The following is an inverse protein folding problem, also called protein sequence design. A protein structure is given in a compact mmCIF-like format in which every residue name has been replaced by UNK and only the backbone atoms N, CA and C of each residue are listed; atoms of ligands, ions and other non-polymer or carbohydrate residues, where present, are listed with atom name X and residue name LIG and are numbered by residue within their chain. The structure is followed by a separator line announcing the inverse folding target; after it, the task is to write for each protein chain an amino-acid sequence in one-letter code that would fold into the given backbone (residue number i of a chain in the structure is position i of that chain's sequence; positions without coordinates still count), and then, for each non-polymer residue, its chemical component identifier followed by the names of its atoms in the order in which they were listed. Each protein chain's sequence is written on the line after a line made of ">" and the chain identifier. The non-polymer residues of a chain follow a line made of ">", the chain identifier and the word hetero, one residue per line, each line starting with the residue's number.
data_IF_598770477232
#
_entry.id   IF_598770477232
#
_cell.length_a   1.000
_cell.length_b   1.000
_cell.length_c   1.000
_cell.angle_alpha   90.00
_cell.angle_beta   90.00
_cell.angle_gamma   90.00
#
_symmetry.space_group_name_H-M   'P 1'
#
loop_
_entity.id
_entity.type
_entity.pdbx_description
1 polymer ?
#
# COMPACT_ATOMS: atom_id res chain seq x y z
N UNK A 1 -2.97 3.31 32.49
CA UNK A 1 -3.32 1.50 31.81
C UNK A 1 -4.04 1.67 30.37
N UNK A 2 -4.98 2.09 30.26
CA UNK A 2 -5.96 2.13 29.04
C UNK A 2 -5.02 2.93 27.51
N UNK A 3 -4.58 4.18 27.33
CA UNK A 3 -3.64 4.52 26.03
C UNK A 3 -2.15 3.25 26.65
N UNK A 4 -2.06 2.73 27.07
CA UNK A 4 -0.79 1.85 27.16
C UNK A 4 -1.56 0.54 26.32
N UNK A 5 -2.71 0.13 27.06
CA UNK A 5 -3.14 -0.82 26.06
C UNK A 5 -3.64 -0.72 25.10
N UNK A 6 -3.85 0.38 24.59
CA UNK A 6 -4.03 0.69 23.25
C UNK A 6 -2.75 0.95 22.27
N UNK A 7 -1.54 1.61 22.62
CA UNK A 7 -0.48 1.49 21.99
C UNK A 7 0.19 0.13 21.84
N UNK A 8 -0.11 -0.88 22.87
CA UNK A 8 0.27 -2.24 22.69
C UNK A 8 -0.45 -2.70 21.59
N UNK A 9 -1.37 -3.17 21.89
CA UNK A 9 -2.60 -3.22 20.30
C UNK A 9 -2.07 -2.82 18.98
N UNK A 10 -1.80 -1.49 19.10
CA UNK A 10 -1.39 -0.68 17.98
C UNK A 10 -0.01 -1.60 17.49
N UNK A 11 0.64 -1.39 18.33
CA UNK A 11 2.16 -1.97 17.93
C UNK A 11 1.75 -3.63 17.19
N UNK A 12 1.30 -4.12 18.26
CA UNK A 12 1.07 -5.76 17.72
C UNK A 12 0.69 -5.64 16.26
N UNK A 13 -0.18 -4.94 16.06
CA UNK A 13 -1.25 -4.94 14.43
C UNK A 13 0.01 -4.43 13.84
N UNK A 14 0.58 -3.06 13.76
CA UNK A 14 1.40 -2.70 13.02
C UNK A 14 2.99 -3.65 12.46
N UNK A 15 3.22 -4.39 13.68
CA UNK A 15 4.01 -5.40 13.25
C UNK A 15 3.73 -6.48 12.57
N UNK A 16 2.83 -6.75 12.68
CA UNK A 16 1.88 -8.15 12.01
C UNK A 16 1.74 -7.33 10.96
N UNK A 17 1.23 -6.45 10.68
CA UNK A 17 0.24 -6.17 9.48
C UNK A 17 1.36 -5.91 8.30
N UNK A 18 2.43 -4.84 8.59
CA UNK A 18 3.40 -4.72 7.67
C UNK A 18 4.56 -5.81 7.21
N UNK A 19 4.66 -6.66 8.35
CA UNK A 19 5.30 -7.76 7.85
C UNK A 19 4.96 -8.87 6.83
N UNK A 20 3.80 -8.72 7.38
CA UNK A 20 2.68 -9.87 6.23
C UNK A 20 3.25 -8.89 4.94
N UNK A 21 2.83 -7.65 4.50
CA UNK A 21 3.03 -7.09 3.53
C UNK A 21 4.47 -7.74 2.51
N UNK A 22 5.34 -7.14 3.46
CA UNK A 22 6.74 -7.38 3.01
C UNK A 22 7.18 -9.20 2.75
N UNK A 23 6.40 -9.76 3.30
CA UNK A 23 6.52 -11.49 3.42
C UNK A 23 5.65 -11.74 1.90
N UNK A 24 4.53 -11.24 1.43
CA UNK A 24 3.91 -11.04 0.11
C UNK A 24 4.96 -10.92 -0.84
N UNK A 25 5.25 -9.41 -0.53
CA UNK A 25 6.42 -9.12 -1.62
C UNK A 25 7.96 -10.02 -2.12
N UNK A 26 8.23 -10.47 -1.23
CA UNK A 26 8.90 -11.38 -0.64
C UNK A 26 8.55 -12.80 -1.95
N UNK A 27 7.54 -13.30 -1.65
CA UNK A 27 7.20 -14.13 -2.20
C UNK A 27 6.71 -13.93 -3.86
N UNK A 28 6.16 -12.87 -4.25
CA UNK A 28 5.30 -12.87 -5.46
C UNK A 28 6.56 -11.98 -6.05
N UNK A 29 7.21 -12.02 -6.84
CA UNK A 29 7.96 -11.22 -7.90
C UNK A 29 7.16 -9.99 -9.16
N UNK A 30 6.07 -10.53 -9.24
CA UNK A 30 5.27 -9.59 -9.64
C UNK A 30 4.48 -8.60 -8.89
N UNK A 31 3.89 -8.91 -7.72
CA UNK A 31 3.98 -7.65 -6.86
C UNK A 31 4.97 -6.53 -6.59
N UNK A 32 6.34 -7.73 -6.55
CA UNK A 32 7.42 -6.07 -6.34
C UNK A 32 8.18 -5.83 -7.31
N UNK A 33 7.46 -6.30 -8.42
CA UNK A 33 8.60 -5.77 -9.81
C UNK A 33 7.03 -4.26 -10.68
N UNK A 34 6.52 -4.40 -9.86
CA UNK A 34 5.47 -3.28 -10.26
C UNK A 34 5.69 -1.90 -9.31
N UNK A 35 5.52 -0.82 -9.94
CA UNK A 35 6.12 -0.06 -9.95
C UNK A 35 5.83 0.83 -8.05
N UNK A 36 4.54 0.79 -8.14
CA UNK A 36 4.03 0.91 -6.65
C UNK A 36 4.79 -0.02 -5.94
N UNK A 37 5.13 -1.16 -6.20
CA UNK A 37 5.81 -1.77 -5.24
C UNK A 37 6.68 -1.66 -4.30
N UNK A 38 7.69 -0.84 -4.96
CA UNK A 38 8.68 -0.46 -4.12
C UNK A 38 8.33 0.63 -3.29
N UNK A 39 7.56 1.56 -3.74
CA UNK A 39 7.03 2.61 -2.40
C UNK A 39 6.02 1.82 -1.93
N UNK A 40 5.15 1.08 -2.02
CA UNK A 40 4.52 -0.58 -0.55
C UNK A 40 5.75 -0.90 0.54
N UNK A 41 6.82 -1.50 -0.36
CA UNK A 41 7.88 -1.72 0.28
C UNK A 41 8.49 -1.11 1.34
N UNK A 42 8.79 0.40 0.45
CA UNK A 42 9.60 1.63 1.36
C UNK A 42 8.29 1.75 3.00
N UNK A 43 7.54 1.96 2.39
CA UNK A 43 6.24 2.19 3.24
C UNK A 43 6.15 1.36 4.28
N UNK A 44 6.12 0.32 4.32
CA UNK A 44 5.87 -1.37 5.14
C UNK A 44 7.43 -1.43 6.05
N UNK A 45 8.52 -0.75 5.52
CA UNK A 45 9.68 -1.05 6.05
C UNK A 45 9.85 0.32 6.99
N UNK A 46 9.24 1.26 6.69
CA UNK A 46 9.44 2.43 7.33
C UNK A 46 8.51 2.52 8.82
N UNK A 47 6.89 1.70 8.34
CA UNK A 47 6.54 1.34 9.48
C UNK A 47 6.98 0.30 10.48
N UNK A 48 7.65 -0.83 9.74
CA UNK A 48 7.94 -1.75 11.02
C UNK A 48 9.10 -1.02 11.51
N UNK A 49 9.70 -0.10 11.26
CA UNK A 49 10.78 1.02 12.19
C UNK A 49 10.20 1.47 12.77
N UNK A 50 9.29 2.15 12.77
CA UNK A 50 8.53 3.20 13.76
C UNK A 50 7.79 2.08 14.49
N UNK A 51 7.60 1.49 14.08
CA UNK A 51 7.05 0.24 15.14
C UNK A 51 7.72 -0.68 16.01
N UNK A 52 8.77 -0.68 15.80
CA UNK A 52 9.73 -1.92 16.61
C UNK A 52 10.73 -0.70 17.46
N UNK A 53 11.14 0.46 17.24
CA UNK A 53 11.91 1.66 17.63
C UNK A 53 11.32 2.49 18.26
N UNK A 54 10.15 3.57 17.98
CA UNK A 54 9.67 4.31 18.33
C UNK A 54 8.74 4.11 19.21
N UNK A 55 7.52 3.33 18.55
CA UNK A 55 6.48 2.77 19.90
C UNK A 55 6.93 2.03 21.08
N UNK A 56 7.66 1.47 21.02
CA UNK A 56 8.17 1.22 22.64
C UNK A 56 8.85 2.00 23.47
N UNK A 57 9.46 3.07 22.96
CA UNK A 57 10.39 4.28 23.52
C UNK A 57 8.90 4.99 23.80
N UNK A 58 7.78 5.51 23.74
CA UNK A 58 6.43 6.17 23.60
C UNK A 58 6.10 5.58 24.59
N UNK A 59 5.58 3.81 24.79
CA UNK A 59 5.33 3.30 25.36
C UNK A 59 5.87 2.96 26.86
N UNK A 60 7.18 3.11 27.01
CA UNK A 60 7.95 3.63 28.13
C UNK A 60 7.92 4.76 28.43
N UNK A 61 7.93 5.69 28.00
CA UNK A 61 7.42 6.81 28.66
C UNK A 61 5.99 7.43 29.05
N UNK A 62 5.27 6.42 28.52
CA UNK A 62 3.74 6.60 29.00
C UNK A 62 3.67 5.78 30.40
N UNK A 63 4.37 4.87 30.31
CA UNK A 63 4.40 3.57 31.82
C UNK A 63 5.23 4.55 33.11
N UNK A 64 6.65 5.20 32.47
CA UNK A 64 7.20 5.51 33.29
C UNK A 64 6.84 7.16 33.92
N UNK A 65 6.25 7.84 32.96
CA UNK A 65 5.51 9.59 33.08
C UNK A 65 6.95 10.16 33.25
N UNK A 66 7.81 10.04 32.73
CA UNK A 66 9.16 10.68 32.49
C UNK A 66 10.18 10.31 31.55
N UNK A 67 10.84 10.89 30.80
CA UNK A 67 12.12 10.41 30.02
C UNK A 67 12.25 8.59 29.95
N UNK A 68 11.82 7.85 28.77
CA UNK A 68 12.34 6.55 28.62
C UNK A 68 13.85 6.44 28.34
N UNK A 69 14.31 7.45 28.47
CA UNK A 69 16.07 6.75 28.20
C UNK A 69 17.05 8.32 28.51
N UNK A 70 18.30 7.61 28.19
CA UNK A 70 18.99 9.48 28.32
C UNK A 70 18.60 10.06 26.68
N UNK A 71 19.37 11.40 27.17
CA UNK A 71 18.87 12.34 25.99
C UNK A 71 18.95 12.22 24.40
N UNK A 72 20.00 11.76 23.88
CA UNK A 72 21.00 11.22 23.18
C UNK A 72 19.83 10.05 22.27
N UNK A 73 19.71 9.21 22.72
CA UNK A 73 19.02 7.76 22.49
C UNK A 73 17.35 8.34 22.12
N UNK A 74 16.97 9.51 22.90
CA UNK A 74 15.61 10.02 22.78
C UNK A 74 15.79 11.21 21.35
N UNK A 75 17.02 12.12 20.99
CA UNK A 75 17.02 13.20 20.05
C UNK A 75 16.85 11.64 18.48
N UNK A 76 17.85 10.61 18.71
CA UNK A 76 18.25 9.59 17.98
C UNK A 76 16.55 8.95 17.56
N UNK A 77 15.71 8.83 18.26
CA UNK A 77 14.04 8.31 18.35
C UNK A 77 13.26 9.73 17.85
N UNK A 78 13.44 10.34 18.14
CA UNK A 78 12.72 11.87 17.60
C UNK A 78 12.97 11.99 16.26
N UNK A 79 14.27 12.01 15.92
CA UNK A 79 15.25 12.24 14.30
C UNK A 79 14.41 10.93 13.52
N UNK A 80 14.58 9.87 14.10
CA UNK A 80 13.47 8.39 13.56
C UNK A 80 12.20 8.88 13.36
N UNK A 81 11.41 9.53 14.85
CA UNK A 81 10.22 9.89 13.82
C UNK A 81 9.69 10.47 13.13
N UNK A 82 10.56 11.97 13.25
CA UNK A 82 10.58 13.02 11.85
C UNK A 82 10.72 12.60 10.50
N UNK A 83 11.64 11.47 10.80
CA UNK A 83 11.99 11.14 9.17
C UNK A 83 10.94 10.31 8.94
N UNK A 84 10.69 9.12 9.53
CA UNK A 84 9.62 8.05 8.93
C UNK A 84 8.22 9.01 8.71
N UNK A 85 7.91 9.54 9.65
CA UNK A 85 6.43 10.16 9.61
C UNK A 85 6.26 11.16 8.12
N UNK A 86 7.21 11.72 7.73
CA UNK A 86 7.63 12.86 6.68
C UNK A 86 7.79 11.61 5.05
N UNK A 87 8.66 11.01 5.54
CA UNK A 87 8.67 9.94 4.58
C UNK A 87 7.07 9.00 3.90
N UNK A 88 6.82 8.34 5.04
CA UNK A 88 5.49 7.79 5.11
C UNK A 88 4.18 8.57 4.41
N UNK A 89 4.22 9.67 4.28
CA UNK A 89 3.12 10.84 4.33
C UNK A 89 3.33 10.84 2.38
N UNK A 90 5.04 11.29 2.24
CA UNK A 90 4.88 11.56 0.79
C UNK A 90 4.70 9.58 0.25
N UNK A 91 5.25 8.64 0.86
CA UNK A 91 4.74 7.55 0.35
C UNK A 91 3.11 6.90 0.00
N UNK A 92 2.67 7.24 0.76
CA UNK A 92 0.79 7.35 0.90
C UNK A 92 0.37 8.51 -0.43
N UNK A 93 0.72 9.30 -0.23
CA UNK A 93 0.46 10.78 -1.36
C UNK A 93 0.96 9.78 -2.39
N UNK A 94 1.74 9.73 -3.17
CA UNK A 94 2.66 9.14 -4.43
C UNK A 94 1.66 7.57 -4.53
N UNK A 95 1.69 7.10 -3.53
CA UNK A 95 0.93 5.78 -3.90
C UNK A 95 -0.67 6.20 -3.95
N UNK A 96 -1.51 7.13 -3.68
CA UNK A 96 -2.99 7.88 -4.06
C UNK A 96 -2.73 7.98 -5.16
N UNK A 97 -1.72 8.88 -5.62
CA UNK A 97 -1.71 9.05 -6.87
C UNK A 97 -1.55 8.26 -8.22
N UNK A 98 -0.74 7.33 -7.62
CA UNK A 98 -0.82 6.19 -8.88
C UNK A 98 -2.02 5.10 -9.03
N UNK A 99 -2.98 5.10 -7.57
CA UNK A 99 -4.24 4.27 -7.67
C UNK A 99 -5.14 5.09 -8.45
N UNK A 100 -4.97 6.39 -8.41
CA UNK A 100 -5.45 7.17 -9.15
C UNK A 100 -5.40 7.38 -10.47
N UNK A 101 -4.46 7.92 -11.33
CA UNK A 101 -3.86 7.24 -12.39
C UNK A 101 -4.33 5.62 -13.30
N UNK A 102 -4.38 4.78 -12.41
CA UNK A 102 -5.02 3.54 -12.44
C UNK A 102 -6.65 3.55 -12.93
N UNK A 103 -7.21 4.02 -11.86
CA UNK A 103 -8.68 4.19 -12.04
C UNK A 103 -9.14 5.10 -13.13
N UNK A 104 -8.65 6.12 -13.02
CA UNK A 104 -8.93 7.02 -14.24
C UNK A 104 -8.88 7.71 -15.43
N UNK A 105 -7.67 6.80 -16.00
CA UNK A 105 -7.40 6.40 -17.21
C UNK A 105 -7.07 5.29 -17.44
N UNK A 106 -7.74 4.28 -17.52
CA UNK A 106 -7.53 2.46 -18.02
C UNK A 106 -6.88 2.52 -19.25
N UNK A 107 -7.50 3.42 -20.22
CA UNK A 107 -6.82 3.06 -21.71
C UNK A 107 -5.28 4.09 -21.60
N UNK A 108 -5.45 4.89 -20.93
CA UNK A 108 -3.51 5.49 -21.17
C UNK A 108 -2.58 5.30 -20.66
N UNK A 109 -3.39 4.61 -19.16
CA UNK A 109 -2.06 4.38 -18.24
C UNK A 109 -1.96 2.80 -18.41
N UNK A 110 -1.28 2.17 -19.41
CA UNK A 110 -1.08 0.75 -19.78
C UNK A 110 -0.53 0.22 -18.39
N UNK A 111 -0.84 0.38 -17.08
CA UNK A 111 -0.61 -0.26 -16.21
C UNK A 111 0.72 0.04 -15.22
N UNK A 112 1.34 0.56 -15.25
CA UNK A 112 2.94 1.23 -14.99
C UNK A 112 3.22 2.47 -15.17
N UNK A 113 3.10 3.07 -13.56
CA UNK A 113 3.95 4.19 -13.40
C UNK A 113 5.14 3.72 -13.81
N UNK A 114 6.47 4.66 -14.68
CA UNK A 114 7.34 4.32 -14.62
C UNK A 114 8.43 4.19 -13.87
N UNK A 115 9.68 3.08 -13.47
CA UNK A 115 9.92 2.55 -12.37
C UNK A 115 10.86 3.81 -12.06
N UNK A 116 11.38 4.65 -13.27
CA UNK A 116 12.24 6.22 -12.88
C UNK A 116 11.42 7.02 -12.01
N UNK A 117 10.27 7.28 -12.57
CA UNK A 117 9.61 8.21 -11.80
C UNK A 117 8.63 7.63 -10.56
N UNK A 118 8.55 6.61 -10.04
CA UNK A 118 8.36 6.11 -9.37
C UNK A 118 10.05 6.26 -8.02
N UNK A 119 11.28 5.76 -8.87
CA UNK A 119 12.34 5.80 -7.87
C UNK A 119 12.79 7.12 -7.64
N UNK A 120 12.37 8.66 -8.49
CA UNK A 120 12.35 10.14 -8.12
C UNK A 120 11.62 10.32 -7.34
N UNK A 121 10.47 10.43 -7.00
CA UNK A 121 9.50 10.43 -6.01
C UNK A 121 10.06 9.99 -4.84
N UNK A 122 10.47 8.28 -4.57
CA UNK A 122 11.50 8.05 -3.20
C UNK A 122 12.22 8.86 -3.29
N UNK A 123 13.30 9.21 -3.85
CA UNK A 123 14.41 10.28 -3.80
C UNK A 123 13.71 11.18 -3.30
N UNK A 124 13.15 11.88 -3.47
CA UNK A 124 12.38 13.45 -3.56
C UNK A 124 11.81 13.27 -1.88
N UNK A 125 10.93 12.04 -1.47
CA UNK A 125 10.38 11.39 -0.34
C UNK A 125 11.76 11.25 1.26
N UNK A 126 12.67 10.66 0.72
CA UNK A 126 13.87 10.64 1.47
C UNK A 126 14.77 11.65 1.28
N UNK A 127 15.17 12.58 0.44
CA UNK A 127 15.72 14.08 0.89
C UNK A 127 14.78 14.99 1.24
N UNK A 128 13.63 15.56 1.11
CA UNK A 128 13.10 15.86 2.13
C UNK A 128 12.64 15.56 3.63
N UNK A 129 12.79 14.32 3.64
CA UNK A 129 12.02 14.00 4.99
C UNK A 129 13.59 13.83 5.87
N UNK A 130 14.75 13.65 4.97
CA UNK A 130 16.12 13.90 5.69
C UNK A 130 16.41 15.81 6.14
N UNK A 131 16.14 16.36 5.26
CA UNK A 131 15.90 18.06 5.27
C UNK A 131 15.07 18.36 6.61
N UNK A 132 14.20 17.85 7.06
CA UNK A 132 13.56 18.30 8.16
C UNK A 132 13.78 17.69 9.51
N UNK A 133 14.07 16.02 9.19
CA UNK A 133 14.56 16.02 10.66
C UNK A 133 16.01 16.22 10.57
N UNK A 134 17.09 16.59 10.02
CA UNK A 134 17.86 16.97 9.93
C UNK A 134 18.22 18.62 10.37
N UNK A 135 17.50 19.45 9.82
CA UNK A 135 16.88 20.79 10.17
C UNK A 135 16.45 20.73 11.81
N UNK A 136 15.34 19.70 12.09
CA UNK A 136 15.26 19.43 14.28
C UNK A 136 16.02 19.00 14.85
N UNK A 137 17.06 18.42 13.82
CA UNK A 137 18.51 18.17 15.23
C UNK A 137 19.56 18.69 14.83
N UNK A 138 19.33 20.16 13.92
CA UNK A 138 20.22 20.94 13.68
C UNK A 138 20.14 22.30 15.06
N UNK A 139 18.42 22.38 15.04
CA UNK A 139 18.44 22.97 15.81
C UNK A 139 17.93 22.90 17.33
N UNK A 140 18.30 22.03 17.52
CA UNK A 140 17.81 20.94 18.82
C UNK A 140 16.51 21.21 19.40
N UNK A 141 15.87 21.01 18.19
CA UNK A 141 14.07 21.31 18.54
C UNK A 141 13.47 19.17 18.69
N UNK A 142 14.52 18.52 19.25
CA UNK A 142 14.52 16.84 19.23
C UNK A 142 14.42 16.83 20.84
N UNK A 143 13.31 16.25 21.15
CA UNK A 143 13.46 15.64 22.48
C UNK A 143 12.49 14.52 22.86
N UNK A 144 12.18 14.24 24.57
CA UNK A 144 10.87 13.82 25.32
C UNK A 144 10.12 14.87 24.98
N UNK A 145 9.08 14.69 24.52
CA UNK A 145 7.29 15.88 25.22
C UNK A 145 6.30 14.96 26.15
N UNK A 146 6.53 15.77 27.03
CA UNK A 146 6.02 15.36 28.16
C UNK A 146 4.12 15.11 27.60
N UNK A 147 4.14 16.27 26.73
CA UNK A 147 2.77 16.34 26.21
C UNK A 147 2.13 15.14 25.37
N UNK A 148 2.95 14.40 24.90
CA UNK A 148 2.60 13.08 23.88
C UNK A 148 3.40 12.11 24.18
N UNK A 149 3.81 11.77 25.26
CA UNK A 149 4.53 11.24 26.08
C UNK A 149 5.46 10.20 24.99
N UNK A 150 6.13 11.09 24.33
CA UNK A 150 6.89 10.47 23.13
C UNK A 150 8.54 11.20 23.21
N UNK A 151 9.18 10.72 22.40
CA UNK A 151 10.34 11.51 21.70
C UNK A 151 10.09 11.80 20.17
N UNK A 152 9.89 13.33 20.24
CA UNK A 152 9.53 13.59 19.23
C UNK A 152 10.31 15.59 19.33
N UNK A 153 9.70 15.88 18.18
CA UNK A 153 9.81 17.61 18.42
C UNK A 153 9.12 18.10 19.90
N UNK A 154 10.12 18.90 20.68
CA UNK A 154 10.04 19.15 21.63
C UNK A 154 9.31 20.67 21.63
N UNK A 155 8.41 21.64 21.85
CA UNK A 155 8.25 22.87 21.96
C UNK A 155 9.44 23.61 22.84
N UNK A 156 10.65 24.58 22.15
CA UNK A 156 11.34 25.26 22.72
C UNK A 156 10.60 26.38 23.64
N UNK A 157 12.20 26.96 24.58
CA UNK A 157 11.67 28.18 25.52
C UNK A 157 11.87 29.19 23.60
N UNK A 158 11.00 30.32 24.67
CA UNK A 158 11.33 31.60 23.69
C UNK A 158 13.15 32.20 23.52
N UNK A 159 13.54 32.70 22.74
CA UNK A 159 13.03 33.40 21.54
C UNK A 159 12.92 32.19 20.12
N UNK A 160 12.86 31.02 20.27
CA UNK A 160 12.79 30.09 19.55
C UNK A 160 11.72 29.88 18.69
N UNK A 161 10.44 30.23 19.07
CA UNK A 161 9.53 29.78 19.56
C UNK A 161 8.61 29.65 17.66
N UNK A 162 9.24 31.26 17.34
CA UNK A 162 8.16 31.74 15.75
C UNK A 162 9.16 30.84 14.98
N UNK A 163 10.50 30.67 15.17
CA UNK A 163 10.91 29.65 13.95
C UNK A 163 10.47 28.24 13.95
N UNK A 164 10.41 27.98 15.31
CA UNK A 164 9.83 26.24 15.38
C UNK A 164 8.35 26.19 15.27
N UNK A 165 7.69 27.68 14.88
CA UNK A 165 6.48 27.43 14.62
C UNK A 165 6.22 27.04 13.01
N UNK A 166 6.72 28.02 12.21
CA UNK A 166 7.58 28.11 10.68
C UNK A 166 7.65 26.90 10.63
N UNK A 167 8.23 26.32 11.14
CA UNK A 167 9.36 24.94 10.82
C UNK A 167 7.96 23.85 11.00
N UNK A 168 7.32 23.75 12.02
CA UNK A 168 5.82 23.17 12.54
C UNK A 168 4.93 22.84 11.12
N UNK A 169 4.74 24.49 11.06
CA UNK A 169 3.71 24.33 10.02
C UNK A 169 4.15 23.81 8.55
N UNK A 170 5.08 24.48 8.33
CA UNK A 170 5.56 23.82 7.02
C UNK A 170 5.62 22.33 6.62
N UNK A 171 6.13 21.33 7.90
CA UNK A 171 6.38 20.19 8.25
C UNK A 171 4.85 19.78 8.12
N UNK A 172 3.69 20.05 8.45
CA UNK A 172 2.89 19.52 8.54
C UNK A 172 1.52 19.98 6.89
N UNK A 173 1.97 21.22 6.68
CA UNK A 173 1.50 21.54 5.69
C UNK A 173 2.22 20.26 4.43
N UNK A 174 3.28 19.88 4.61
CA UNK A 174 3.76 18.80 3.44
C UNK A 174 3.40 17.58 3.88
N UNK A 175 3.57 17.54 4.89
CA UNK A 175 2.94 15.86 5.91
C UNK A 175 1.69 16.00 5.91
N UNK A 176 0.85 16.77 5.41
CA UNK A 176 -0.68 16.35 6.27
C UNK A 176 -1.74 17.09 4.84
N UNK A 177 -1.39 18.61 4.30
CA UNK A 177 -1.87 18.77 3.40
C UNK A 177 -1.98 18.50 2.36
N UNK A 178 -0.62 17.97 2.00
CA UNK A 178 -0.43 18.19 0.35
C UNK A 178 -0.72 16.83 0.34
N UNK A 179 -0.66 15.38 1.00
CA UNK A 179 -1.08 14.19 0.85
C UNK A 179 -2.90 14.50 0.80
N UNK A 180 -3.35 15.17 1.64
CA UNK A 180 -5.12 15.12 1.57
C UNK A 180 -5.68 15.84 0.27
N UNK A 181 -4.72 16.85 -0.24
CA UNK A 181 -5.07 17.76 -1.26
C UNK A 181 -4.91 16.73 -2.63
N UNK A 182 -3.96 15.93 -2.36
CA UNK A 182 -3.85 14.54 -3.62
C UNK A 182 -5.07 13.67 -3.91
N UNK A 183 -5.56 12.84 -2.07
CA UNK A 183 -6.58 11.96 -2.07
C UNK A 183 -7.44 12.94 -2.45
N UNK A 184 -8.06 14.30 -2.13
CA UNK A 184 -8.91 14.84 -2.36
C UNK A 184 -9.24 15.40 -3.95
N UNK A 185 -8.47 15.68 -4.78
CA UNK A 185 -8.37 15.94 -6.41
C UNK A 185 -8.49 14.38 -7.25
N UNK A 186 -7.80 13.58 -6.41
CA UNK A 186 -7.90 12.45 -6.88
C UNK A 186 -9.20 11.96 -6.39
N UNK A 187 -10.13 12.14 -5.67
CA UNK A 187 -11.70 11.46 -5.61
C UNK A 187 -12.50 12.66 -6.22
N UNK A 188 -12.34 13.60 -6.53
CA UNK A 188 -13.12 14.77 -7.39
C UNK A 188 -12.59 14.61 -8.86
N UNK A 189 -12.02 14.01 -9.34
CA UNK A 189 -11.73 13.83 -11.01
C UNK A 189 -12.20 12.28 -10.91
N UNK A 190 -12.03 11.57 -10.05
CA UNK A 190 -12.50 10.18 -10.23
C UNK A 190 -14.50 10.69 -10.18
N UNK A 191 -14.83 10.83 -9.35
CA UNK A 191 -16.42 11.60 -9.55
C UNK A 191 -16.62 11.92 -10.59
N UNK A 192 -15.61 13.04 -11.12
CA UNK A 192 -15.98 13.96 -12.38
C UNK A 192 -15.98 13.18 -13.66
N UNK A 193 -14.76 12.19 -13.65
CA UNK A 193 -14.51 11.04 -14.98
C UNK A 193 -15.65 10.36 -14.95
N UNK A 194 -16.24 9.29 -13.84
CA UNK A 194 -17.18 8.80 -13.83
C UNK A 194 -18.63 9.63 -14.22
N UNK A 195 -18.57 10.74 -13.72
CA UNK A 195 -19.84 11.50 -14.52
C UNK A 195 -20.27 12.06 -15.46
N UNK A 196 -19.15 12.28 -15.96
CA UNK A 196 -18.94 12.65 -17.77
C UNK A 196 -18.92 11.12 -18.41
N UNK A 197 -18.31 10.18 -18.53
CA UNK A 197 -18.24 9.01 -18.77
C UNK A 197 -20.15 8.46 -18.45
N UNK A 198 -20.54 8.31 -17.32
CA UNK A 198 -22.19 7.88 -17.09
C UNK A 198 -22.91 8.88 -18.34
N UNK A 199 -22.45 10.05 -18.11
CA UNK A 199 -23.42 10.73 -19.38
C UNK A 199 -23.06 11.18 -20.49
N UNK A 200 -22.21 10.31 -21.27
CA UNK A 200 -21.44 9.99 -22.70
C UNK A 200 -22.12 8.39 -22.57
N UNK A 201 -22.03 7.52 -21.60
CA UNK A 201 -23.15 6.50 -21.80
C UNK A 201 -24.31 6.68 -22.07
N UNK A 202 -24.88 7.30 -21.06
CA UNK A 202 -26.37 7.58 -21.13
C UNK A 202 -26.62 7.95 -22.80
N UNK A 203 -26.12 8.88 -23.48
CA UNK A 203 -26.56 9.44 -24.71
C UNK A 203 -26.10 8.10 -25.63
N UNK A 204 -24.58 7.36 -25.26
CA UNK A 204 -24.49 6.51 -26.14
C UNK A 204 -25.57 5.44 -25.94
N UNK A 205 -25.33 4.74 -25.08
CA UNK A 205 -26.05 3.58 -24.74
C UNK A 205 -27.61 3.80 -25.05
N UNK A 206 -28.05 5.24 -24.94
CA UNK A 206 -29.79 5.70 -25.37
C UNK A 206 -29.38 5.25 -26.84
N UNK A 207 -28.82 6.08 -27.52
CA UNK A 207 -28.86 5.73 -29.16
C UNK A 207 -28.38 4.33 -29.13
N UNK A 208 -27.44 3.10 -28.92
CA UNK A 208 -27.17 2.25 -28.72
C UNK A 208 -28.58 1.36 -28.58
N UNK A 209 -29.72 1.82 -27.54
CA UNK A 209 -30.57 1.40 -27.02
C UNK A 209 -32.14 1.38 -27.46
N UNK A 210 -31.81 2.43 -28.38
CA UNK A 210 -32.67 2.82 -29.36
C UNK A 210 -32.73 1.14 -30.08
N UNK A 211 -31.41 1.09 -30.65
CA UNK A 211 -30.98 0.44 -32.25
C UNK A 211 -30.63 -1.03 -31.18
N UNK A 212 -30.69 -1.40 -30.48
CA UNK A 212 -30.70 -2.99 -29.08
C UNK A 212 -32.03 -2.82 -28.59
N UNK A 213 -33.45 -2.45 -29.29
CA UNK A 213 -34.65 -2.41 -28.97
C UNK A 213 -34.91 -4.25 -28.82
N UNK A 214 -34.40 -4.95 -29.70
CA UNK A 214 -34.71 -5.89 -29.71
C UNK A 214 -33.94 -7.27 -29.27
N UNK A 215 -32.90 -6.65 -28.20
CA UNK A 215 -32.50 -7.76 -27.14
C UNK A 215 -32.40 -7.34 -26.16
N UNK A 216 -33.37 -8.14 -25.55
CA UNK A 216 -33.59 -8.39 -23.81
C UNK A 216 -33.17 -7.86 -23.01
N UNK A 217 -34.21 -7.15 -21.98
CA UNK A 217 -34.10 -5.78 -21.23
C UNK A 217 -33.02 -6.75 -19.90
N UNK A 218 -33.18 -7.54 -19.87
CA UNK A 218 -32.08 -8.37 -18.29
C UNK A 218 -30.89 -8.09 -18.60
N UNK A 219 -30.09 -7.83 -19.55
CA UNK A 219 -28.77 -8.09 -19.85
C UNK A 219 -28.14 -6.57 -19.68
N UNK A 220 -28.97 -5.05 -19.99
CA UNK A 220 -28.98 -4.01 -20.07
C UNK A 220 -28.74 -3.37 -18.19
N UNK A 221 -29.96 -4.37 -17.07
CA UNK A 221 -29.88 -4.21 -16.06
C UNK A 221 -28.45 -4.76 -15.52
N UNK A 222 -28.09 -5.86 -16.02
CA UNK A 222 -27.11 -6.77 -15.19
C UNK A 222 -25.81 -6.00 -16.01
N UNK A 223 -25.40 -5.26 -16.86
CA UNK A 223 -24.36 -4.06 -17.15
C UNK A 223 -24.33 -3.30 -16.11
N UNK A 224 -25.58 -2.21 -16.43
CA UNK A 224 -25.35 -1.42 -15.58
C UNK A 224 -24.91 -1.66 -14.05
N UNK A 225 -26.11 -2.27 -13.62
CA UNK A 225 -25.61 -2.71 -12.05
C UNK A 225 -23.97 -3.45 -11.79
N UNK A 226 -23.66 -3.76 -12.61
CA UNK A 226 -22.14 -3.97 -12.54
C UNK A 226 -21.17 -2.80 -12.66
N UNK A 227 -21.42 -1.79 -13.62
CA UNK A 227 -20.68 -0.98 -13.28
C UNK A 227 -21.10 0.26 -12.40
N UNK A 228 -21.99 0.06 -12.10
CA UNK A 228 -22.54 0.84 -10.56
C UNK A 228 -21.93 -0.03 -9.51
N UNK A 229 -21.37 -1.25 -9.27
CA UNK A 229 -20.28 -1.47 -8.34
C UNK A 229 -19.16 -1.93 -8.98
N UNK A 230 -18.53 -1.64 -9.85
CA UNK A 230 -17.47 -1.61 -9.75
C UNK A 230 -17.07 -0.20 -9.50
N UNK A 231 -17.66 1.28 -10.10
CA UNK A 231 -17.39 2.36 -9.29
C UNK A 231 -17.94 2.37 -7.85
N UNK A 232 -18.88 1.93 -7.67
CA UNK A 232 -18.83 1.89 -5.64
C UNK A 232 -17.18 1.02 -5.54
N UNK A 233 -16.86 0.33 -6.04
CA UNK A 233 -15.92 -0.42 -5.11
C UNK A 233 -14.38 0.47 -5.28
N UNK A 234 -14.53 1.23 -6.50
CA UNK A 234 -13.50 2.53 -6.88
C UNK A 234 -13.25 3.49 -5.37
N UNK A 235 -14.43 4.18 -5.37
CA UNK A 235 -14.69 5.29 -4.70
C UNK A 235 -14.66 4.99 -3.36
N UNK A 236 -15.28 3.67 -2.79
CA UNK A 236 -15.52 3.51 -1.14
C UNK A 236 -13.37 3.31 -0.80
N UNK A 237 -12.80 2.50 -1.45
CA UNK A 237 -11.71 2.45 -1.42
C UNK A 237 -11.10 3.63 -1.39
N UNK A 238 -11.19 5.00 -1.94
CA UNK A 238 -10.34 6.11 -1.98
C UNK A 238 -11.03 6.68 -0.74
N UNK A 239 -12.36 6.55 -0.13
CA UNK A 239 -13.20 7.35 0.57
C UNK A 239 -12.55 6.47 1.88
N UNK A 240 -12.18 5.56 2.09
CA UNK A 240 -11.40 4.86 3.48
C UNK A 240 -10.03 5.32 3.29
N UNK A 241 -9.20 5.68 2.37
CA UNK A 241 -8.03 5.84 2.64
C UNK A 241 -8.14 7.35 3.36
N UNK A 242 -9.11 8.06 2.82
CA UNK A 242 -9.07 9.40 3.21
C UNK A 242 -9.83 9.81 4.35
N UNK A 243 -10.73 9.03 4.57
CA UNK A 243 -11.29 8.76 6.49
C UNK A 243 -9.91 8.46 7.80
N UNK A 244 -9.19 7.12 6.58
CA UNK A 244 -8.29 6.67 8.06
C UNK A 244 -7.23 7.84 7.85
N UNK A 245 -6.81 8.35 6.76
CA UNK A 245 -5.89 9.86 6.68
C UNK A 245 -6.21 10.66 8.10
N UNK A 246 -7.95 11.33 8.00
CA UNK A 246 -7.92 12.16 8.56
C UNK A 246 -8.13 11.87 10.14
N UNK A 247 -8.86 10.40 10.59
CA UNK A 247 -9.20 10.66 11.77
C UNK A 247 -7.77 9.88 12.38
N UNK A 248 -6.53 9.23 11.67
CA UNK A 248 -5.47 8.83 12.37
C UNK A 248 -4.15 10.35 12.60
N UNK A 249 -4.45 11.69 11.65
CA UNK A 249 -3.48 12.51 11.15
C UNK A 249 -3.95 13.51 11.69
N UNK A 250 -5.25 13.77 11.49
CA UNK A 250 -5.39 15.38 11.50
C UNK A 250 -5.66 15.78 13.02
N UNK A 251 -6.19 14.80 14.33
CA UNK A 251 -5.96 15.26 15.08
C UNK A 251 -4.87 15.51 16.37
N UNK A 252 -3.72 14.82 15.74
CA UNK A 252 -2.12 15.36 15.89
C UNK A 252 -1.82 16.54 15.11
N UNK A 253 -1.79 16.94 14.06
CA UNK A 253 -1.79 18.19 13.72
C UNK A 253 -2.38 19.30 14.04
N UNK A 254 -3.23 19.00 14.58
CA UNK A 254 -4.02 20.24 15.02
C UNK A 254 -3.96 20.29 16.50
N UNK A 255 -3.46 19.24 17.44
CA UNK A 255 -2.99 19.43 18.63
C UNK A 255 -1.49 20.15 18.48
N UNK A 256 -0.71 20.26 17.76
CA UNK A 256 0.65 20.28 17.30
C UNK A 256 0.52 22.15 17.33
N UNK A 257 -0.25 22.22 16.43
CA UNK A 257 -0.50 23.43 15.62
C UNK A 257 -1.37 24.49 16.93
N UNK A 258 -1.97 23.78 17.79
CA UNK A 258 -2.62 24.39 19.00
C UNK A 258 -1.68 24.32 20.11
N UNK A 259 -0.44 23.65 20.54
CA UNK A 259 1.01 23.55 21.04
C UNK A 259 1.86 25.22 20.69
N UNK A 260 0.98 25.56 19.59
CA UNK A 260 2.26 27.01 19.68
C UNK A 260 1.44 28.23 19.66
N UNK A 261 0.15 28.01 20.30
CA UNK A 261 -0.09 29.03 20.61
C UNK A 261 -0.32 29.65 22.20
N UNK A 262 -0.02 30.16 22.66
CA UNK A 262 1.13 30.94 24.34
C UNK A 262 -0.01 30.53 25.32
N UNK A 263 -1.39 30.78 25.18
CA UNK A 263 -2.46 30.18 25.97
C UNK A 263 -3.44 28.94 25.69
N UNK A 264 -2.60 28.70 24.95
CA UNK A 264 -3.15 26.64 25.04
C UNK A 264 -2.12 25.52 25.58
N UNK A 265 -2.47 25.34 26.93
CA UNK A 265 -2.01 24.19 27.08
C UNK A 265 -2.53 22.32 26.56
N UNK A 266 -1.66 21.35 26.11
CA UNK A 266 -1.77 20.16 25.78
C UNK A 266 -2.29 19.24 26.91
N UNK A 267 -3.59 19.06 27.41
CA UNK A 267 -3.40 17.89 28.46
C UNK A 267 -2.69 16.80 27.91
N UNK A 268 -2.08 16.58 29.10
CA UNK A 268 -0.86 14.75 28.29
C UNK A 268 -1.84 13.48 27.44
N UNK A 269 -2.89 13.55 28.48
CA UNK A 269 -4.10 12.60 27.86
C UNK A 269 -4.26 12.73 26.28
N UNK A 270 -4.52 13.74 26.12
CA UNK A 270 -4.94 14.25 24.83
C UNK A 270 -3.82 14.37 23.86
N UNK A 271 -2.74 14.39 24.02
CA UNK A 271 -1.67 14.55 23.18
C UNK A 271 -1.37 12.99 23.25
N UNK A 272 -0.79 11.92 24.24
CA UNK A 272 -0.88 11.10 23.90
C UNK A 272 -2.00 9.96 23.02
N UNK A 273 -3.04 10.58 22.99
CA UNK A 273 -4.28 9.25 22.54
C UNK A 273 -3.83 9.75 21.29
N UNK A 274 -3.66 11.40 20.72
CA UNK A 274 -3.46 11.65 19.41
C UNK A 274 -2.40 11.12 18.25
N UNK A 275 -1.39 10.95 19.36
CA UNK A 275 0.01 10.52 18.80
C UNK A 275 -0.27 8.99 18.55
N UNK A 276 -1.00 8.57 19.78
CA UNK A 276 -1.86 6.77 19.26
C UNK A 276 -2.41 6.54 17.78
N UNK A 277 -3.10 7.95 17.40
CA UNK A 277 -3.97 7.88 16.57
C UNK A 277 -2.78 7.55 15.32
N UNK A 278 -1.98 8.66 15.50
CA UNK A 278 -0.72 8.49 13.87
C UNK A 278 -0.35 7.25 13.57
N UNK A 279 0.05 6.41 15.37
CA UNK A 279 0.74 4.90 15.52
C UNK A 279 -0.52 4.56 14.41
N UNK A 280 -1.84 4.87 14.84
CA UNK A 280 -2.98 3.58 13.97
C UNK A 280 -2.72 3.75 12.43
N UNK A 281 -2.20 4.50 12.00
CA UNK A 281 -1.97 4.95 10.59
C UNK A 281 -1.14 4.02 10.23
N UNK A 282 -0.12 3.54 10.98
CA UNK A 282 1.30 2.19 10.33
C UNK A 282 0.08 0.96 10.55
N UNK A 283 -0.35 0.65 11.19
CA UNK A 283 -1.57 -0.73 11.36
C UNK A 283 -2.30 -0.45 10.36
N UNK A 284 -3.05 0.78 9.74
CA UNK A 284 -3.73 0.66 9.07
C UNK A 284 -3.52 0.89 7.28
N UNK A 285 -2.81 1.23 7.52
CA UNK A 285 -1.88 1.38 5.41
C UNK A 285 -2.07 0.03 4.94
N UNK A 286 -1.29 -0.79 5.47
CA UNK A 286 -1.63 -2.23 5.24
C UNK A 286 -3.01 -2.93 4.27
N UNK A 287 -3.82 -3.12 5.02
CA UNK A 287 -5.31 -3.18 4.67
C UNK A 287 -5.84 -2.27 3.90
N UNK A 288 -5.32 -1.35 4.12
CA UNK A 288 -5.60 0.32 2.90
C UNK A 288 -5.28 0.17 1.36
N UNK A 289 -4.04 -0.75 1.39
CA UNK A 289 -3.05 -0.47 0.33
C UNK A 289 -2.39 -1.64 -0.29
N UNK A 290 -2.87 -2.88 0.41
CA UNK A 290 -2.13 -4.37 0.24
C UNK A 290 -3.27 -5.20 0.15
N UNK A 291 -3.36 -5.69 2.10
CA UNK A 291 -3.94 -6.93 2.23
C UNK A 291 -5.49 -6.99 2.07
N UNK A 292 -6.46 -6.08 1.84
CA UNK A 292 -7.61 -6.25 1.06
C UNK A 292 -7.91 -6.17 -0.30
N UNK A 293 -6.80 -6.27 -1.30
CA UNK A 293 -6.34 -6.22 -2.66
C UNK A 293 -6.44 -7.67 -2.92
N UNK A 294 -6.88 -7.83 -4.07
CA UNK A 294 -6.75 -9.79 -4.81
C UNK A 294 -6.01 -9.77 -4.92
N UNK A 295 -4.70 -9.58 -5.72
CA UNK A 295 -3.24 -10.00 -5.87
C UNK A 295 -2.51 -10.53 -4.09
N UNK A 296 -3.00 -9.54 -3.64
CA UNK A 296 -2.68 -10.04 -2.32
C UNK A 296 -2.96 -11.07 -1.29
N UNK A 297 -4.46 -10.98 -1.42
CA UNK A 297 -5.09 -12.34 -0.97
C UNK A 297 -4.66 -13.55 -1.57
N UNK A 298 -4.55 -13.48 -3.10
CA UNK A 298 -4.04 -14.74 -3.78
C UNK A 298 -2.73 -15.46 -3.12
N UNK A 299 -1.33 -14.46 -3.11
CA UNK A 299 -0.26 -14.86 -2.40
C UNK A 299 -0.30 -15.34 -1.07
N UNK A 300 -1.24 -14.67 -0.32
CA UNK A 300 -1.45 -15.29 1.39
C UNK A 300 -2.02 -16.27 1.27
N UNK A 301 -3.18 -16.36 0.89
CA UNK A 301 -3.75 -17.98 0.48
C UNK A 301 -3.28 -18.89 -0.06
N UNK A 302 -2.31 -18.98 -0.93
CA UNK A 302 -1.22 -19.51 -1.46
C UNK A 302 -0.03 -20.07 -0.54
N UNK A 303 0.50 -18.59 0.14
CA UNK A 303 0.69 -18.96 1.67
C UNK A 303 0.71 -20.05 2.44
N UNK A 304 -0.51 -19.39 3.39
CA UNK A 304 -1.39 -20.55 4.31
C UNK A 304 -1.49 -21.96 4.06
N UNK A 305 -2.06 -21.79 2.40
CA UNK A 305 -2.36 -23.72 2.12
C UNK A 305 -0.82 -24.40 1.92
N UNK A 306 0.36 -23.65 1.65
CA UNK A 306 1.82 -24.56 1.77
C UNK A 306 1.76 -24.77 3.26
N UNK A 307 1.88 -23.54 3.84
CA UNK A 307 1.95 -23.93 5.73
C UNK A 307 1.12 -24.84 6.17
N UNK A 308 -0.13 -25.07 5.64
CA UNK A 308 -1.07 -25.87 6.17
C UNK A 308 -0.41 -27.27 5.59
N UNK A 309 -0.17 -27.57 4.76
CA UNK A 309 0.33 -28.75 4.05
C UNK A 309 1.27 -29.20 4.17
N UNK A 310 2.56 -28.36 5.00
CA UNK A 310 3.52 -28.63 5.90
C UNK A 310 3.38 -29.19 7.36
N UNK A 311 2.42 -29.52 7.99
CA UNK A 311 2.15 -30.33 9.23
C UNK A 311 2.24 -31.65 9.02
N UNK A 312 3.48 -32.01 9.52
CA UNK A 312 3.52 -33.75 9.48
C UNK A 312 2.66 -34.44 9.93
N UNK A 313 2.04 -35.77 9.26
CA UNK A 313 1.90 -37.06 10.10
C UNK A 313 2.68 -37.42 10.69
N UNK A 314 2.97 -37.87 12.01
CA UNK A 314 3.64 -38.69 13.06
C UNK A 314 3.50 -40.11 12.68
N UNK A 315 4.42 -40.85 12.58
CA UNK A 315 4.55 -41.88 11.96
C UNK A 315 3.69 -43.46 11.99
N UNK A 316 3.58 -43.66 11.23
CA UNK A 316 3.62 -45.51 11.67
C UNK A 316 2.93 -46.06 9.77
N UNK A 317 3.97 -46.78 9.34
CA UNK A 317 4.45 -48.15 8.98
C UNK A 317 5.41 -48.57 8.21
N UNK A 318 6.06 -49.51 8.93
CA UNK A 318 7.13 -50.56 8.35
C UNK A 318 5.66 -51.61 8.10
N UNK A 319 6.34 -52.52 7.18
CA UNK A 319 5.57 -53.54 6.55
C UNK A 319 4.30 -53.25 5.72
N UNK A 320 3.91 -53.48 4.47
CA UNK A 320 4.86 -54.76 3.68
C UNK A 320 4.78 -54.39 1.86
N UNK A 321 5.84 -55.28 1.69
CA UNK A 321 5.78 -55.53 0.27
C UNK A 321 4.34 -56.09 -0.22
N UNK A 322 3.79 -55.40 -1.34
CA UNK A 322 2.92 -55.97 -2.26
C UNK A 322 2.35 -55.67 -3.53
N UNK A 323 2.70 -55.98 -4.76
CA UNK A 323 1.75 -55.55 -5.99
C UNK A 323 1.76 -53.88 -6.25
N UNK A 324 2.58 -53.53 -7.04
CA UNK A 324 2.56 -52.96 -8.73
C UNK A 324 3.23 -53.36 -9.66
N UNK A 325 3.90 -55.04 -9.45
CA UNK A 325 4.85 -55.24 -10.61
C UNK A 325 3.59 -55.59 -11.63
N UNK A 326 2.37 -56.11 -11.68
CA UNK A 326 1.42 -56.31 -12.03
C UNK A 326 0.71 -56.10 -13.44
N UNK A 327 1.15 -54.03 -13.57
CA UNK A 327 0.20 -53.53 -14.77
C UNK A 327 0.85 -53.08 -16.11
N UNK A 328 1.98 -53.45 -16.15
CA UNK A 328 3.22 -52.78 -17.07
C UNK A 328 3.54 -53.75 -18.47
N UNK A 329 3.05 -55.23 -17.87
CA UNK A 329 3.12 -56.29 -18.83
C UNK A 329 2.53 -56.87 -19.91
N UNK A 330 0.88 -55.82 -19.50
CA UNK A 330 -0.10 -56.48 -21.06
C UNK A 330 -0.32 -55.38 -22.01
N UNK A 331 0.59 -53.97 -22.32
CA UNK A 331 0.10 -52.89 -23.01
C UNK A 331 1.22 -53.15 -24.29
N UNK A 332 2.18 -53.47 -24.45
CA UNK A 332 3.53 -53.27 -25.44
C UNK A 332 3.55 -54.73 -26.29
N UNK A 333 2.48 -55.53 -26.29
CA UNK A 333 2.76 -57.04 -27.11
C UNK A 333 1.32 -57.29 -28.33
N UNK A 334 1.39 -56.02 -28.56
CA UNK A 334 0.49 -56.12 -29.89
C UNK A 334 0.57 -54.71 -30.93
N UNK A 335 1.57 -55.19 -31.83
CA UNK A 335 2.01 -55.07 -33.00
C UNK A 335 2.22 -56.45 -34.16
N UNK A 336 1.51 -56.46 -34.90
CA UNK A 336 2.18 -56.67 -36.45
C UNK A 336 1.72 -56.17 -37.31
N UNK A 337 2.69 -55.48 -38.07
CA UNK A 337 3.01 -55.04 -39.66
C UNK A 337 2.95 -56.41 -40.11
N UNK A 338 3.31 -56.37 -41.77
CA UNK A 338 3.44 -55.69 -42.74
C UNK A 338 2.21 -56.00 -44.02
N UNK A 339 2.12 -55.04 -44.76
CA UNK A 339 3.02 -54.92 -46.14
C UNK A 339 2.06 -53.99 -47.19
N UNK A 340 2.72 -53.38 -48.32
CA UNK A 340 3.85 -53.06 -48.99
C UNK A 340 3.21 -52.58 -50.23
N UNK A 341 4.46 -51.68 -50.58
CA UNK A 341 4.90 -50.95 -51.63
C UNK A 341 3.70 -50.23 -52.93
N UNK A 342 4.52 -48.58 -52.93
CA UNK A 342 5.02 -47.93 -54.17
C UNK A 342 5.09 -46.90 -53.81
N UNK A 343 6.35 -46.47 -54.42
CA UNK A 343 7.33 -45.10 -55.02
C UNK A 343 6.51 -44.31 -55.78
N UNK A 344 6.72 -42.78 -55.71
CA UNK A 344 7.42 -42.37 -56.65
C UNK A 344 7.90 -40.74 -56.28
N UNK A 345 8.71 -40.69 -56.34
CA UNK A 345 9.68 -39.59 -56.47
C UNK A 345 9.46 -38.16 -56.99
N UNK A 346 9.42 -37.17 -57.22
CA UNK A 346 9.64 -36.26 -58.31
C UNK A 346 9.87 -34.49 -57.93
N UNK A 347 11.24 -34.06 -57.97
CA UNK A 347 11.30 -32.70 -57.64
C UNK A 347 10.64 -31.91 -59.22
N UNK A 348 10.75 -30.49 -58.95
CA UNK A 348 11.17 -29.34 -59.60
C UNK A 348 10.69 -28.00 -58.90
N UNK A 349 11.44 -27.71 -58.83
CA UNK A 349 12.25 -26.35 -59.35
C UNK A 349 11.86 -25.56 -60.23
N UNK A 350 11.02 -24.44 -60.17
CA UNK A 350 11.66 -23.11 -60.61
C UNK A 350 11.13 -21.56 -60.53
N UNK A 351 11.96 -20.72 -60.81
CA UNK A 351 11.81 -19.08 -60.52
C UNK A 351 10.58 -18.70 -61.65
N UNK A 352 10.22 -17.13 -60.73
CA UNK A 352 10.19 -16.38 -61.73
C UNK A 352 9.41 -15.36 -61.11
N UNK A 353 10.25 -14.09 -61.19
CA UNK A 353 9.98 -12.56 -60.67
C UNK A 353 8.92 -12.10 -62.26
N UNK A 354 8.07 -10.94 -61.96
CA UNK A 354 7.89 -10.12 -62.79
C UNK A 354 6.49 -9.24 -62.30
N UNK A 355 5.99 -8.42 -62.37
CA UNK A 355 6.80 -6.65 -62.46
C UNK A 355 5.56 -6.08 -62.41
N UNK A 356 5.36 -4.83 -61.74
CA UNK A 356 4.56 -3.41 -61.85
C UNK A 356 3.79 -3.87 -62.82
N UNK A 357 2.12 -3.17 -62.69
CA UNK A 357 1.81 -1.99 -63.41
C UNK A 357 0.13 -1.77 -62.80
N UNK A 358 -0.29 -0.98 -61.90
CA UNK A 358 -0.82 -0.17 -62.31
C UNK A 358 -0.91 0.99 -60.52
#
# INVERSE_FOLDING_TARGET
>A
ALLAGLLVMVLAVALLSNALVLLCCAYSAELRTRASGVLLVNLSLGHLLLAALDMPFTLLGVMRGRTPSAPGACQAIGFLDTFLASNAALSVAALSADQWLAVGFPLRYAGRLRPRYAGLLLGCAWGQSLAFSGAALGCSWLGYSSAFGSCSLRLPPEPERPRFAAFTATLHAMGFVLPLAVLCLTSLQVHRVARSHCQRMDTVTMKALVLLADLHPSVRQRCLIQQKRRRHRATRKIGIAIATFLICFAPYVVTRLAELVPFITVNAHWGILSKCLTYSKAAADPFTYSLLRRPFRQVLAGMVHRLLKRTPHPASTHNSSLDVAGMAHQLLKRTPHPASTHNSSLNTENDSRLQQTH
#
